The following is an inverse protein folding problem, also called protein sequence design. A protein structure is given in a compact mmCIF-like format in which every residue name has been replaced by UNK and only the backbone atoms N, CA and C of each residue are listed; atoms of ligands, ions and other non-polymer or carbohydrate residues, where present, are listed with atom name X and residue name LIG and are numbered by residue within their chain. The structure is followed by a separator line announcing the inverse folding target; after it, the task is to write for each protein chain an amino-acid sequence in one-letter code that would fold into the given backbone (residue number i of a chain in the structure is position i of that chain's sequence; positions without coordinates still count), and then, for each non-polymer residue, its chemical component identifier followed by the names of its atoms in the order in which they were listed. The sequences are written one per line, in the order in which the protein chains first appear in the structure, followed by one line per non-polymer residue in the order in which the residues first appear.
data_IF_832820606045
#
_entry.id   IF_832820606045
#
_cell.length_a   1.000
_cell.length_b   1.000
_cell.length_c   1.000
_cell.angle_alpha   90.00
_cell.angle_beta   90.00
_cell.angle_gamma   90.00
#
_symmetry.space_group_name_H-M   'P 1'
#
loop_
_entity.id
_entity.type
_entity.pdbx_description
1 polymer ?
#
# COMPACT_ATOMS: atom_id res chain seq x y z
N UNK A 1 4.18 8.38 3.53
CA UNK A 1 4.87 9.29 3.19
C UNK A 1 6.23 9.56 3.14
N UNK A 2 6.84 8.50 3.60
CA UNK A 2 8.35 8.08 2.94
C UNK A 2 8.05 7.52 1.46
N UNK A 3 7.49 6.41 1.14
CA UNK A 3 7.75 6.26 -0.09
C UNK A 3 7.63 6.76 -1.26
N UNK A 4 5.79 7.48 -0.85
CA UNK A 4 6.02 8.66 -2.12
C UNK A 4 7.02 9.89 -2.50
N UNK A 5 7.43 10.49 -1.43
CA UNK A 5 9.05 10.56 -1.46
C UNK A 5 10.00 10.03 -1.83
N UNK A 6 10.11 8.72 -1.88
CA UNK A 6 11.21 8.20 -2.46
C UNK A 6 11.28 7.86 -3.78
N UNK A 7 9.53 7.82 -4.53
CA UNK A 7 9.63 7.67 -5.65
C UNK A 7 9.82 8.53 -6.56
N UNK A 8 9.98 9.87 -5.98
CA UNK A 8 10.35 11.50 -6.62
C UNK A 8 11.47 11.39 -7.00
N UNK A 9 12.66 10.53 -6.20
CA UNK A 9 13.42 10.54 -5.75
C UNK A 9 14.77 9.33 -7.19
N UNK A 10 15.72 9.92 -7.59
CA UNK A 10 16.39 9.28 -8.51
C UNK A 10 17.28 7.76 -7.74
N UNK A 11 16.50 7.76 -6.77
CA UNK A 11 16.98 6.41 -5.72
C UNK A 11 16.38 5.20 -6.21
N UNK A 12 16.80 4.37 -5.98
CA UNK A 12 16.90 2.63 -6.44
C UNK A 12 16.69 2.23 -5.15
N UNK A 13 15.77 0.57 -5.29
CA UNK A 13 16.46 -0.36 -4.56
C UNK A 13 17.19 -0.88 -3.85
N UNK A 14 18.52 -0.75 -4.79
CA UNK A 14 19.68 -0.99 -4.40
C UNK A 14 20.20 -0.09 -3.34
N UNK A 15 20.01 1.22 -3.00
CA UNK A 15 20.53 1.93 -2.22
C UNK A 15 20.06 1.73 -0.66
N UNK A 16 21.11 1.65 0.27
CA UNK A 16 20.97 0.88 1.39
C UNK A 16 19.51 1.85 2.84
N UNK A 17 19.37 2.83 2.47
CA UNK A 17 18.23 3.39 3.14
C UNK A 17 16.65 2.90 2.47
N UNK A 18 16.65 2.78 1.33
CA UNK A 18 15.68 2.44 0.59
C UNK A 18 15.40 0.42 0.97
N UNK A 19 16.67 0.09 0.96
CA UNK A 19 16.29 -1.48 1.23
C UNK A 19 16.01 -1.45 2.95
N UNK A 20 16.65 -0.74 3.67
CA UNK A 20 16.12 -0.56 5.14
C UNK A 20 14.39 -0.07 5.21
N UNK A 21 14.20 0.46 4.28
CA UNK A 21 12.93 1.01 4.25
C UNK A 21 11.67 -0.26 3.34
N UNK A 22 12.15 -1.05 2.39
CA UNK A 22 11.73 -2.36 2.13
C UNK A 22 11.51 -3.55 3.33
N UNK A 23 12.25 -3.37 3.89
CA UNK A 23 12.32 -4.63 5.05
C UNK A 23 11.59 -4.31 6.22
N UNK A 24 11.40 -2.79 6.30
CA UNK A 24 10.86 -2.18 8.04
C UNK A 24 9.17 -2.55 7.21
N UNK A 25 8.83 -2.40 6.26
CA UNK A 25 7.53 -2.26 5.74
C UNK A 25 7.08 -3.79 5.63
N UNK A 26 8.13 -4.91 5.00
CA UNK A 26 7.47 -6.12 5.48
C UNK A 26 7.18 -6.60 6.68
N UNK A 27 8.10 -5.93 7.74
CA UNK A 27 7.83 -6.56 9.32
C UNK A 27 6.83 -5.42 10.11
N UNK A 28 6.07 -4.60 9.64
CA UNK A 28 5.07 -4.41 9.53
C UNK A 28 3.91 -4.23 9.15
N UNK A 29 3.92 -4.97 8.31
CA UNK A 29 2.74 -5.53 7.38
C UNK A 29 2.07 -6.36 8.52
N UNK A 30 0.46 -6.10 8.28
CA UNK A 30 -0.49 -6.84 8.89
C UNK A 30 -0.87 -8.29 8.14
N UNK A 31 -1.31 -8.85 9.22
CA UNK A 31 -1.89 -10.27 8.53
C UNK A 31 -2.59 -10.60 6.97
N UNK A 32 -3.36 -9.30 6.96
CA UNK A 32 -4.73 -8.94 5.85
C UNK A 32 -3.32 -8.59 4.68
N UNK A 33 -2.08 -8.84 4.45
CA UNK A 33 -1.26 -7.95 3.87
C UNK A 33 -1.51 -6.46 3.92
N UNK A 34 -2.63 -5.48 4.51
CA UNK A 34 -2.18 -4.40 4.16
C UNK A 34 -1.63 -3.51 5.45
N UNK A 35 -1.79 -2.15 5.44
CA UNK A 35 -0.62 -1.51 6.60
C UNK A 35 -1.84 -0.70 6.91
N UNK A 36 -1.46 -0.11 8.58
CA UNK A 36 -2.59 0.87 9.02
C UNK A 36 -1.39 2.45 8.88
N UNK A 37 -2.50 3.65 9.72
CA UNK A 37 -2.26 4.44 9.93
C UNK A 37 -0.80 4.85 10.46
N UNK A 38 -0.57 4.06 11.78
CA UNK A 38 0.97 3.52 12.21
C UNK A 38 1.24 2.10 12.32
N UNK A 39 2.06 1.82 12.97
CA UNK A 39 2.67 0.48 13.01
C UNK A 39 1.69 -0.05 14.32
N UNK A 40 0.93 -1.57 13.29
CA UNK A 40 0.00 -2.54 14.39
C UNK A 40 -1.44 -1.71 14.23
N UNK A 41 -1.62 -0.50 14.17
CA UNK A 41 -3.10 -0.26 13.78
C UNK A 41 -3.35 -1.20 12.18
N UNK A 42 -5.00 -1.37 12.67
CA UNK A 42 -5.72 -1.76 11.64
C UNK A 42 -4.94 -1.02 10.19
N UNK A 43 -5.35 -2.29 8.92
CA UNK A 43 -4.72 -1.87 8.14
C UNK A 43 -6.37 -0.92 7.60
N UNK A 44 -5.57 -0.05 6.67
CA UNK A 44 -6.42 1.17 5.46
C UNK A 44 -6.24 1.42 3.84
N UNK A 45 -6.83 1.65 3.38
CA UNK A 45 -6.99 1.99 2.09
C UNK A 45 -5.55 3.16 2.04
N UNK A 46 -5.88 4.30 2.16
CA UNK A 46 -4.91 5.47 2.12
C UNK A 46 -3.26 4.73 2.41
N UNK A 47 -3.07 4.16 3.38
CA UNK A 47 -1.89 3.54 3.33
C UNK A 47 -1.68 2.45 2.86
N UNK A 48 -2.16 1.71 2.81
CA UNK A 48 -1.73 0.05 1.72
C UNK A 48 -1.51 0.51 0.68
N UNK A 49 -2.89 1.32 -0.29
CA UNK A 49 -2.36 2.26 -1.42
C UNK A 49 -1.19 2.62 -2.13
N UNK A 50 -0.60 3.76 -0.69
CA UNK A 50 0.69 4.60 -0.61
C UNK A 50 1.99 3.56 -0.91
N UNK A 51 1.57 2.65 -0.17
CA UNK A 51 2.63 1.39 -0.46
C UNK A 51 3.03 0.94 -1.59
N UNK A 52 1.58 0.19 -1.70
CA UNK A 52 1.57 0.01 -3.24
C UNK A 52 2.23 0.72 -4.57
N UNK A 53 2.13 2.01 -4.42
CA UNK A 53 2.28 3.22 -5.11
C UNK A 53 4.35 2.98 -4.92
N UNK A 54 4.77 3.32 -3.70
CA UNK A 54 6.14 2.94 -3.15
C UNK A 54 6.56 2.09 -4.16
N UNK A 55 5.94 0.42 -3.87
CA UNK A 55 6.88 -0.68 -4.06
C UNK A 55 6.68 -0.87 -6.02
N UNK A 56 5.87 0.01 -6.64
CA UNK A 56 5.79 -0.15 -8.46
C UNK A 56 6.36 0.63 -8.59
N UNK A 57 6.63 2.24 -7.59
CA UNK A 57 7.59 3.36 -8.56
C UNK A 57 9.61 2.84 -8.14
N UNK A 58 9.41 1.80 -7.42
CA UNK A 58 10.98 1.05 -7.03
C UNK A 58 10.97 -0.44 -8.60
N UNK A 59 9.83 -0.31 -9.04
CA UNK A 59 9.72 -1.67 -9.52
C UNK A 59 9.73 -3.05 -9.31
N UNK A 60 9.02 -3.05 -7.85
CA UNK A 60 8.73 -4.67 -7.25
C UNK A 60 7.51 -4.47 -7.27
N UNK A 61 7.06 -6.11 -7.88
CA UNK A 61 5.51 -6.44 -7.79
C UNK A 61 4.69 -6.43 -6.45
N UNK A 62 4.00 -5.53 -6.24
CA UNK A 62 3.18 -5.74 -4.94
C UNK A 62 2.28 -7.10 -4.78
N UNK A 63 1.93 -7.60 -6.41
CA UNK A 63 1.42 -8.74 -6.22
C UNK A 63 2.63 -10.12 -5.96
N UNK A 64 3.58 -9.88 -5.86
CA UNK A 64 4.51 -10.92 -5.40
C UNK A 64 4.29 -11.52 -4.58
N UNK A 65 4.81 -12.78 -4.58
CA UNK A 65 4.65 -13.88 -2.99
C UNK A 65 5.45 -13.23 -1.95
N UNK A 66 6.66 -12.45 -2.08
CA UNK A 66 6.97 -11.62 -1.30
C UNK A 66 6.22 -10.91 -0.16
N UNK A 67 5.19 -10.18 -0.63
CA UNK A 67 4.48 -9.12 0.00
C UNK A 67 3.16 -10.12 0.28
N UNK A 68 3.03 -11.05 0.00
CA UNK A 68 1.57 -12.10 0.29
C UNK A 68 1.57 -12.59 1.61
N UNK A 69 0.54 -12.41 2.50
CA UNK A 69 0.06 -13.02 4.02
C UNK A 69 -1.06 -13.50 3.99
N UNK A 70 -0.78 -15.15 3.82
CA UNK A 70 -2.14 -16.00 3.98
C UNK A 70 -2.71 -15.71 2.40
N UNK A 71 -2.21 -15.83 1.51
CA UNK A 71 -2.62 -15.80 -0.03
C UNK A 71 -3.23 -14.48 -0.36
N UNK A 72 -3.19 -13.63 0.15
CA UNK A 72 -3.83 -12.31 0.38
C UNK A 72 -2.42 -11.42 -0.41
N UNK A 73 -3.02 -10.64 -1.33
CA UNK A 73 -1.82 -9.49 -1.83
C UNK A 73 -2.47 -8.08 -1.01
N UNK A 74 -1.11 -7.28 -1.36
CA UNK A 74 -1.72 -5.91 -0.84
C UNK A 74 -2.41 -5.06 -1.80
N UNK A 75 -2.31 -5.58 -3.00
CA UNK A 75 -3.71 -5.30 -4.11
C UNK A 75 -5.32 -6.02 -3.70
N UNK A 76 -5.17 -7.04 -3.04
CA UNK A 76 -6.10 -7.56 -2.84
C UNK A 76 -6.84 -7.00 -1.75
N UNK A 77 -6.12 -6.90 -1.03
CA UNK A 77 -6.16 -6.19 0.07
C UNK A 77 -7.08 -4.65 0.21
N UNK A 78 -6.76 -3.83 -0.32
CA UNK A 78 -6.28 -2.45 -1.38
C UNK A 78 -8.37 -2.47 -1.73
N UNK A 79 -8.64 -3.38 -2.41
CA UNK A 79 -9.48 -3.85 -3.20
C UNK A 79 -10.46 -4.00 -2.56
N UNK A 80 -10.37 -4.63 -0.98
CA UNK A 80 -11.20 -5.11 -0.20
C UNK A 80 -12.08 -3.75 0.59
N UNK A 81 -11.43 -2.82 0.68
CA UNK A 81 -11.73 -1.05 0.77
C UNK A 81 -12.78 -0.90 -0.24
N UNK A 82 -12.39 -1.17 -1.23
CA UNK A 82 -13.56 -0.62 -2.34
C UNK A 82 -15.12 -1.47 -2.06
N UNK A 83 -16.07 -0.43 -2.00
CA UNK A 83 -17.57 -0.78 -2.22
C UNK A 83 -17.72 -0.98 -3.59
N UNK A 84 -19.57 -1.67 -3.85
CA UNK A 84 -19.69 -1.59 -5.04
C UNK A 84 -20.29 0.05 -5.90
N UNK A 85 -20.50 0.80 -5.45
CA UNK A 85 -19.72 2.06 -6.09
C UNK A 85 -18.91 2.53 -6.88
N UNK A 86 -17.76 1.91 -6.71
CA UNK A 86 -16.20 1.68 -6.85
C UNK A 86 -15.73 2.76 -5.76
N UNK A 87 -16.29 3.27 -4.89
CA UNK A 87 -15.66 4.10 -4.01
C UNK A 87 -14.66 3.82 -2.50
N UNK A 88 -13.70 4.06 -2.49
CA UNK A 88 -12.86 3.74 -1.69
C UNK A 88 -13.14 3.56 -0.05
N UNK A 89 -13.42 3.14 0.82
CA UNK A 89 -13.52 3.38 2.41
C UNK A 89 -12.19 3.59 3.20
N UNK A 90 -12.14 4.52 3.55
CA UNK A 90 -10.84 4.87 4.83
C UNK A 90 -10.24 3.30 5.31
N UNK A 91 -11.52 2.14 6.37
CA UNK A 91 -11.58 1.19 6.78
C UNK A 91 -12.78 0.23 6.38
N UNK A 92 -12.45 -0.98 6.52
CA UNK A 92 -13.66 -1.59 6.76
C UNK A 92 -14.91 -1.48 7.66
N UNK A 93 -14.37 -0.96 9.03
CA UNK A 93 -15.46 -0.75 10.24
C UNK A 93 -15.98 0.84 10.26
N UNK A 94 -15.15 1.57 9.26
CA UNK A 94 -15.80 3.25 9.44
C UNK A 94 -16.26 3.35 7.70
N UNK A 95 -17.26 3.44 7.50
CA UNK A 95 -18.40 3.66 6.78
C UNK A 95 -18.18 5.70 6.22
N UNK A 96 -17.72 5.84 5.52
CA UNK A 96 -17.46 7.24 5.16
C UNK A 96 -16.47 7.54 4.31
N UNK A 97 -16.57 8.36 3.50
CA UNK A 97 -15.54 8.96 2.02
C UNK A 97 -14.65 9.86 3.00
N UNK A 98 -12.88 9.64 2.65
CA UNK A 98 -12.23 10.75 3.22
C UNK A 98 -11.52 10.28 1.43
N UNK A 99 -11.97 12.24 0.74
CA UNK A 99 -11.39 12.02 -0.59
C UNK A 99 -10.06 11.49 -0.94
N UNK A 100 -9.16 11.51 0.35
CA UNK A 100 -7.76 11.26 0.03
C UNK A 100 -7.63 9.73 -0.29
N UNK A 101 -8.12 8.92 0.04
CA UNK A 101 -8.34 7.54 0.36
C UNK A 101 -8.63 7.17 -1.39
N UNK A 102 -9.40 7.42 -2.24
CA UNK A 102 -10.02 7.62 -3.73
C UNK A 102 -8.52 7.89 -4.50
N UNK A 103 -7.64 8.96 -4.19
CA UNK A 103 -7.01 9.67 -4.91
C UNK A 103 -5.75 8.42 -4.71
N UNK A 104 -5.05 8.28 -3.52
CA UNK A 104 -4.05 7.27 -3.18
C UNK A 104 -4.61 5.54 -3.87
N UNK A 105 -5.96 5.48 -3.38
CA UNK A 105 -6.00 4.08 -4.50
C UNK A 105 -6.04 4.06 -6.07
N UNK A 106 -6.26 5.08 -6.26
CA UNK A 106 -6.22 5.44 -8.09
C UNK A 106 -4.93 5.81 -8.06
N UNK A 107 -3.97 6.12 -7.54
CA UNK A 107 -2.77 6.26 -7.99
C UNK A 107 -1.79 4.99 -7.95
N UNK A 108 -2.41 3.97 -6.78
CA UNK A 108 -1.81 2.90 -6.87
C UNK A 108 -2.13 1.76 -7.65
N UNK A 109 -4.14 1.76 -8.79
CA UNK A 109 -3.77 0.95 -9.20
C UNK A 109 -3.30 1.32 -10.51
N UNK A 110 -3.21 2.19 -10.83
CA UNK A 110 -2.44 2.71 -12.08
C UNK A 110 -0.73 2.28 -11.64
N UNK A 111 -0.27 2.42 -10.85
CA UNK A 111 1.33 2.02 -10.67
C UNK A 111 1.31 0.86 -10.96
N UNK A 112 0.82 -0.30 -10.86
CA UNK A 112 0.60 -1.94 -10.94
C UNK A 112 0.26 -2.41 -12.53
N UNK A 113 -0.59 -1.51 -13.64
CA UNK A 113 -0.50 -1.95 -14.95
C UNK A 113 -0.11 -1.99 -15.53
#
# INVERSE_FOLDING_TARGET
MVLKALAETHLSAADSAIAKCIHTLGDHQNEDAGWGARWNDPSNSDSTALVIVGLAALKLDPASEAWQKNNISPVATLLSFQDESGAFWWRRDREGTLLMGVSHALEALLAVR
#
